data_IF_008738393048
#
_entry.id   IF_008738393048
#
_cell.length_a   1.000
_cell.length_b   1.000
_cell.length_c   1.000
_cell.angle_alpha   90.00
_cell.angle_beta   90.00
_cell.angle_gamma   90.00
#
_symmetry.space_group_name_H-M   'P 1'
#
loop_
_entity.id
_entity.type
_entity.pdbx_description
1 polymer ?
#
# COMPACT_ATOMS: atom_id res chain seq x y z
N UNK A 1 18.00 8.82 0.84
CA UNK A 1 16.93 8.62 1.48
C UNK A 1 16.78 6.99 1.02
N UNK A 2 16.67 6.05 1.78
CA UNK A 2 16.26 4.87 2.08
C UNK A 2 14.56 4.72 2.01
N UNK A 3 13.78 4.18 0.98
CA UNK A 3 12.32 4.09 1.13
C UNK A 3 12.49 2.76 1.05
N UNK A 4 11.07 2.03 1.48
CA UNK A 4 11.16 0.51 1.08
C UNK A 4 9.57 0.15 0.42
N UNK A 5 10.07 -0.24 -0.56
CA UNK A 5 8.79 -0.86 -1.71
C UNK A 5 8.65 -2.13 -1.44
N UNK A 6 7.39 -2.24 -1.06
CA UNK A 6 6.44 -3.93 -0.73
C UNK A 6 5.52 -3.79 -2.21
N UNK A 7 5.43 -5.49 -3.03
CA UNK A 7 4.42 -5.90 -3.80
C UNK A 7 3.51 -7.04 -3.16
N UNK A 8 2.51 -6.75 -2.50
CA UNK A 8 1.74 -7.04 -1.63
C UNK A 8 0.37 -7.95 -2.43
N UNK A 9 0.77 -9.18 -2.52
CA UNK A 9 -0.14 -10.18 -3.29
C UNK A 9 -1.06 -11.13 -2.10
N UNK A 10 -2.31 -11.03 -2.98
CA UNK A 10 -3.37 -11.33 -2.13
C UNK A 10 -4.61 -11.80 -2.31
N UNK A 11 -5.50 -12.36 -1.45
CA UNK A 11 -7.17 -12.79 -1.76
C UNK A 11 -7.93 -12.39 -0.47
N UNK A 12 -9.39 -12.48 -0.57
CA UNK A 12 -10.03 -11.89 0.06
C UNK A 12 -10.78 -13.12 0.23
N UNK A 13 -11.50 -13.57 1.50
CA UNK A 13 -12.92 -13.90 1.80
C UNK A 13 -14.46 -14.17 1.60
N UNK A 14 -14.22 -12.52 0.83
CA UNK A 14 -16.05 -12.21 1.11
C UNK A 14 -15.69 -11.01 -0.22
N UNK A 15 -16.85 -10.39 -1.30
CA UNK A 15 -16.55 -10.33 -2.56
C UNK A 15 -16.43 -8.65 -1.92
N UNK A 16 -16.01 -7.70 -2.50
CA UNK A 16 -15.42 -6.43 -1.96
C UNK A 16 -15.54 -5.46 -3.39
N UNK A 17 -16.68 -4.94 -3.25
CA UNK A 17 -17.22 -3.79 -4.31
C UNK A 17 -16.96 -2.95 -4.66
N UNK A 18 -16.09 -1.91 -4.75
CA UNK A 18 -15.73 -0.73 -5.44
C UNK A 18 -16.64 0.17 -5.96
N UNK A 19 -17.83 1.16 -5.27
CA UNK A 19 -17.86 1.90 -5.92
C UNK A 19 -17.29 2.91 -7.15
N UNK A 20 -16.36 3.28 -6.49
CA UNK A 20 -15.40 4.51 -7.66
C UNK A 20 -14.09 4.08 -7.17
N UNK A 21 -13.44 3.98 -6.45
CA UNK A 21 -11.80 3.76 -5.89
C UNK A 21 -11.88 3.11 -5.11
N UNK A 22 -10.69 1.97 -4.92
CA UNK A 22 -10.62 0.58 -3.71
C UNK A 22 -9.80 1.48 -2.45
N UNK A 23 -9.47 2.55 -2.67
CA UNK A 23 -8.85 3.46 -1.71
C UNK A 23 -9.21 3.82 -0.16
N UNK A 24 -10.44 3.84 -0.16
CA UNK A 24 -10.87 3.24 1.16
C UNK A 24 -10.54 1.91 1.92
N UNK A 25 -10.61 0.80 1.15
CA UNK A 25 -10.18 -0.36 1.42
C UNK A 25 -9.10 -0.73 1.95
N UNK A 26 -8.20 0.03 0.61
CA UNK A 26 -6.88 0.50 1.19
C UNK A 26 -6.33 1.27 2.05
N UNK A 27 -6.94 2.23 2.43
CA UNK A 27 -6.22 2.88 3.56
C UNK A 27 -6.78 2.44 5.32
N UNK A 28 -8.00 1.17 4.64
CA UNK A 28 -8.09 0.78 6.01
C UNK A 28 -7.31 -0.52 6.40
N UNK A 29 -6.95 -0.74 5.15
CA UNK A 29 -5.85 -2.80 5.37
C UNK A 29 -4.35 -1.77 5.56
N UNK A 30 -4.02 -0.94 4.90
CA UNK A 30 -2.25 -0.58 4.86
C UNK A 30 -2.42 0.43 6.51
N UNK A 31 -3.93 0.81 7.08
CA UNK A 31 -4.05 1.58 8.36
C UNK A 31 -4.12 0.75 9.27
N UNK A 32 -4.86 -0.37 9.27
CA UNK A 32 -4.77 -1.42 10.48
C UNK A 32 -3.41 -2.30 10.71
N UNK A 33 -2.93 -2.37 9.53
CA UNK A 33 -1.22 -3.06 9.63
C UNK A 33 -0.43 -2.20 10.31
N UNK A 34 -0.40 -0.83 9.91
CA UNK A 34 0.39 0.03 10.80
C UNK A 34 -0.18 0.73 12.17
N UNK A 35 -0.89 0.69 12.39
CA UNK A 35 -1.36 0.52 13.73
C UNK A 35 -1.03 -0.22 14.53
N UNK A 36 -1.42 -1.88 14.22
CA UNK A 36 -0.54 -2.50 14.64
C UNK A 36 0.90 -3.19 15.20
N UNK A 37 1.21 -2.03 14.47
CA UNK A 37 3.10 -2.23 14.63
C UNK A 37 3.34 -0.66 15.72
N UNK A 38 2.08 0.37 15.94
CA UNK A 38 2.30 1.53 16.46
C UNK A 38 2.24 2.44 15.99
N UNK A 39 2.34 2.74 14.54
CA UNK A 39 2.67 3.58 13.34
C UNK A 39 1.01 4.17 13.38
N UNK A 40 0.65 5.00 14.09
CA UNK A 40 -1.10 5.74 13.99
C UNK A 40 -0.77 7.22 13.08
N UNK A 41 -1.68 7.23 12.00
CA UNK A 41 -1.98 8.66 10.82
C UNK A 41 -2.78 8.94 11.04
N UNK A 42 -2.83 10.36 12.13
CA UNK A 42 -3.51 10.84 12.16
C UNK A 42 -4.65 11.36 10.89
N UNK A 43 -6.04 11.57 11.12
CA UNK A 43 -6.89 11.67 9.74
C UNK A 43 -6.70 13.10 9.28
N UNK A 44 -6.58 13.20 8.12
CA UNK A 44 -6.53 14.35 7.48
C UNK A 44 -4.97 14.92 7.82
N UNK A 45 -3.92 14.24 8.03
CA UNK A 45 -2.22 14.30 8.04
C UNK A 45 -1.75 14.82 6.70
N UNK A 46 -1.22 15.96 7.01
CA UNK A 46 -0.66 16.73 5.25
C UNK A 46 0.26 15.89 4.79
N UNK A 47 1.34 14.79 5.71
CA UNK A 47 2.22 14.18 5.12
C UNK A 47 2.06 12.40 5.66
N UNK A 48 1.38 11.73 4.92
CA UNK A 48 1.76 9.99 4.78
C UNK A 48 2.88 9.81 5.09
N UNK A 49 3.20 8.83 5.30
CA UNK A 49 4.53 7.91 5.75
C UNK A 49 4.86 7.36 4.22
N UNK A 50 3.53 7.11 3.86
CA UNK A 50 3.86 5.71 2.83
C UNK A 50 2.76 6.17 1.60
N UNK A 51 2.80 5.85 0.22
CA UNK A 51 2.09 5.96 -0.73
C UNK A 51 1.46 4.38 -1.10
N UNK A 52 0.34 4.33 -1.64
CA UNK A 52 -0.01 3.12 -2.55
C UNK A 52 -0.87 2.89 -3.40
N UNK A 53 -0.62 2.55 -4.59
CA UNK A 53 -1.34 2.03 -5.78
C UNK A 53 -2.49 1.61 -5.98
N UNK A 54 -3.31 1.55 -7.03
CA UNK A 54 -4.16 0.62 -7.22
C UNK A 54 -4.28 -0.59 -7.02
N UNK A 55 -5.35 -1.41 -6.49
CA UNK A 55 -5.52 -2.61 -6.62
C UNK A 55 -5.41 -3.61 -8.00
N UNK A 56 -4.96 -4.35 -8.38
CA UNK A 56 -4.53 -5.20 -10.17
C UNK A 56 -4.83 -6.49 -9.59
N UNK A 57 -5.59 -6.98 -10.67
CA UNK A 57 -5.50 -8.32 -10.78
C UNK A 57 -4.35 -9.22 -11.50
N UNK A 58 -4.69 -10.53 -11.59
CA UNK A 58 -3.27 -10.72 -12.32
C UNK A 58 -2.35 -10.58 -13.39
N UNK A 59 -3.77 -9.81 -14.74
CA UNK A 59 -3.88 -9.54 -15.78
C UNK A 59 -3.05 -7.51 -15.88
N UNK A 60 -2.79 -7.65 -14.77
CA UNK A 60 -2.07 -6.00 -13.89
C UNK A 60 -3.24 -4.92 -14.34
N UNK A 61 -4.84 -5.65 -14.78
CA UNK A 61 -5.76 -4.66 -14.99
C UNK A 61 -6.27 -4.13 -13.14
N UNK A 62 -6.22 -2.84 -13.02
CA UNK A 62 -6.94 -1.83 -11.91
C UNK A 62 -8.42 -3.19 -11.68
N UNK A 63 -8.28 -3.71 -10.65
CA UNK A 63 -9.62 -4.39 -9.97
C UNK A 63 -10.82 -3.25 -9.77
N UNK A 64 -12.04 -3.55 -10.43
CA UNK A 64 -13.31 -2.22 -9.70
C UNK A 64 -14.35 -3.45 -8.43
N UNK A 65 -13.60 -4.71 -8.46
CA UNK A 65 -14.11 -5.27 -7.41
C UNK A 65 -12.80 -6.35 -7.02
N UNK A 66 -13.84 -6.96 -5.81
CA UNK A 66 -12.53 -8.64 -5.06
C UNK A 66 -13.65 -9.66 -5.23
N UNK A 67 -13.51 -10.36 -5.52
CA UNK A 67 -14.31 -11.84 -5.33
C UNK A 67 -13.38 -12.80 -4.60
N UNK A 68 -14.09 -13.75 -4.21
CA UNK A 68 -13.32 -14.89 -3.15
C UNK A 68 -12.93 -15.90 -4.11
N UNK A 69 -11.58 -16.24 -3.92
CA UNK A 69 -11.04 -17.38 -4.60
C UNK A 69 -10.10 -16.59 -5.82
N UNK A 70 -10.05 -15.52 -6.12
CA UNK A 70 -9.29 -14.48 -6.82
C UNK A 70 -7.84 -14.22 -6.24
N UNK A 71 -6.91 -13.98 -7.52
CA UNK A 71 -5.39 -12.77 -6.66
C UNK A 71 -5.71 -11.83 -6.99
N UNK A 72 -5.16 -11.07 -6.16
CA UNK A 72 -5.13 -9.86 -6.33
C UNK A 72 -3.37 -8.90 -6.04
N UNK A 73 -3.11 -7.89 -6.42
CA UNK A 73 -1.98 -7.23 -5.75
C UNK A 73 -1.86 -6.02 -5.89
N UNK A 74 -1.33 -5.02 -4.93
CA UNK A 74 -0.81 -3.59 -5.12
C UNK A 74 0.37 -3.51 -4.36
N UNK A 75 1.02 -1.91 -4.94
CA UNK A 75 2.39 -1.81 -4.26
C UNK A 75 2.14 -0.96 -3.23
N UNK A 76 2.89 -0.96 -2.02
CA UNK A 76 2.92 -0.04 -1.11
C UNK A 76 4.76 0.74 -1.21
N UNK A 77 4.75 1.93 -1.30
CA UNK A 77 5.67 2.16 -0.55
C UNK A 77 6.38 2.91 0.72
N UNK A 78 7.03 2.57 1.68
CA UNK A 78 7.11 3.43 2.79
C UNK A 78 8.39 4.52 3.37
N UNK A 79 8.51 5.77 3.92
CA UNK A 79 9.26 6.36 4.03
C UNK A 79 10.07 6.28 5.51
N UNK A 80 11.06 5.08 5.34
CA UNK A 80 11.77 4.69 6.53
C UNK A 80 12.30 6.04 7.52
N UNK A 81 12.35 6.83 7.30
CA UNK A 81 12.79 8.06 7.56
C UNK A 81 11.74 8.24 8.72
N UNK A 82 10.09 8.07 8.55
CA UNK A 82 9.21 8.42 9.35
C UNK A 82 8.47 7.55 10.10
N UNK A 83 8.77 6.17 9.70
CA UNK A 83 8.17 4.77 9.82
C UNK A 83 9.68 3.96 10.38
N UNK A 84 9.38 3.07 11.23
CA UNK A 84 10.62 1.99 11.50
C UNK A 84 10.26 0.86 9.93
N UNK A 85 10.26 1.33 9.40
CA UNK A 85 10.54 0.20 8.16
C UNK A 85 10.73 -1.45 7.99
N UNK A 86 11.58 -1.68 9.23
CA UNK A 86 11.93 -2.93 9.26
C UNK A 86 10.77 -3.90 10.10
N UNK A 87 10.01 -3.04 10.91
CA UNK A 87 8.79 -3.22 11.76
C UNK A 87 7.10 -3.66 10.43
N UNK A 88 7.41 -2.70 9.98
CA UNK A 88 6.09 -2.17 8.64
C UNK A 88 6.40 -3.46 7.98
N UNK A 89 7.47 -4.00 7.38
CA UNK A 89 7.86 -5.03 6.46
C UNK A 89 7.40 -6.18 7.29
N UNK A 90 7.80 -6.44 8.11
CA UNK A 90 7.68 -7.78 9.06
C UNK A 90 5.71 -7.80 9.53
N UNK A 91 5.15 -6.64 9.81
CA UNK A 91 3.88 -6.58 9.76
C UNK A 91 2.86 -7.12 8.58
N UNK A 92 3.48 -6.95 7.17
CA UNK A 92 3.11 -7.18 5.83
C UNK A 92 3.21 -8.64 5.93
N UNK A 93 4.38 -9.64 6.61
CA UNK A 93 4.66 -10.83 5.99
C UNK A 93 3.48 -12.00 6.83
N UNK A 94 2.24 -11.44 7.21
CA UNK A 94 1.12 -12.13 8.15
C UNK A 94 0.14 -12.87 7.18
N UNK A 95 0.24 -14.09 7.21
CA UNK A 95 -0.71 -15.04 6.49
C UNK A 95 -2.47 -14.18 5.96
N UNK A 96 -3.09 -13.31 7.12
CA UNK A 96 -4.25 -12.69 7.35
C UNK A 96 -4.46 -11.40 8.13
N UNK A 97 -5.22 -11.45 7.33
CA UNK A 97 -5.75 -9.86 8.20
C UNK A 97 -7.26 -9.80 8.67
N UNK A 98 -8.10 -9.76 9.67
CA UNK A 98 -9.21 -9.87 9.70
C UNK A 98 -9.35 -8.08 9.91
N UNK A 99 -10.27 -7.65 9.16
CA UNK A 99 -10.56 -5.90 9.21
C UNK A 99 -11.57 -6.43 10.01
N UNK A 100 -11.72 -4.89 10.97
CA UNK A 100 -12.45 -4.88 11.53
C UNK A 100 -14.18 -4.39 11.25
N UNK A 101 -14.52 -4.73 10.21
CA UNK A 101 -15.83 -5.17 9.52
C UNK A 101 -16.02 -6.88 9.42
N UNK A 102 -15.43 -6.98 9.82
CA UNK A 102 -15.09 -8.96 10.20
C UNK A 102 -14.98 -9.61 8.62
N UNK A 103 -14.65 -9.04 8.06
CA UNK A 103 -13.82 -9.58 6.54
C UNK A 103 -12.09 -10.01 6.50
N UNK A 104 -11.81 -11.09 6.21
CA UNK A 104 -9.98 -11.51 6.00
C UNK A 104 -9.63 -11.39 4.73
N UNK A 105 -8.48 -10.68 4.66
CA UNK A 105 -7.47 -10.48 3.78
C UNK A 105 -6.14 -11.51 4.01
N UNK A 106 -6.23 -12.88 2.83
CA UNK A 106 -5.26 -13.33 3.02
C UNK A 106 -4.18 -12.94 2.32
N UNK A 107 -2.93 -12.99 3.16
CA UNK A 107 -1.40 -12.74 2.29
C UNK A 107 -1.09 -14.11 1.83
N UNK A 108 -0.13 -14.04 0.38
CA UNK A 108 0.48 -15.26 0.40
C UNK A 108 1.58 -14.75 -0.57
N UNK A 109 2.09 -13.61 -0.49
CA UNK A 109 3.16 -13.11 -0.97
C UNK A 109 3.24 -11.82 -0.59
N UNK A 110 4.72 -11.28 -0.49
CA UNK A 110 5.49 -9.97 -0.51
C UNK A 110 6.38 -10.09 -0.92
N UNK A 111 6.73 -9.48 -1.59
CA UNK A 111 8.03 -8.74 -2.50
C UNK A 111 8.38 -7.39 -1.52
N UNK A 112 10.20 -7.57 -1.00
CA UNK A 112 10.41 -6.28 -1.01
C UNK A 112 11.82 -5.84 -1.43
N UNK A 113 11.66 -4.51 -1.84
CA UNK A 113 12.70 -3.91 -2.47
C UNK A 113 12.77 -2.67 -1.97
N UNK A 114 14.67 -2.34 -1.43
CA UNK A 114 15.11 -1.36 -0.95
C UNK A 114 14.88 -0.34 -2.19
N UNK A 115 14.61 0.69 -1.85
CA UNK A 115 14.48 2.03 -2.98
C UNK A 115 15.38 2.75 -2.53
N UNK A 116 17.15 2.80 -3.60
CA UNK A 116 18.17 3.61 -3.03
C UNK A 116 17.78 4.87 -4.04
N UNK A 117 17.95 6.08 -2.82
CA UNK A 117 18.07 7.07 -4.32
C UNK A 117 19.29 7.46 -5.04
N UNK A 118 19.74 6.76 -5.87
CA UNK A 118 21.36 6.61 -6.31
C UNK A 118 20.96 8.13 -7.15
N UNK A 119 21.95 8.98 -6.28
CA UNK A 119 22.10 10.50 -6.57
C UNK A 119 23.10 10.93 -7.99
N UNK A 120 23.67 9.52 -8.73
CA UNK A 120 24.81 9.84 -9.61
C UNK A 120 24.82 9.46 -11.11
N UNK A 121 23.60 9.23 -11.58
CA UNK A 121 23.08 9.50 -12.84
C UNK A 121 22.18 10.11 -13.60
N UNK A 122 22.94 10.72 -14.09
CA UNK A 122 22.56 12.16 -14.99
C UNK A 122 21.05 11.87 -15.54
N UNK A 123 20.03 13.07 -15.56
CA UNK A 123 18.73 12.77 -16.07
C UNK A 123 17.36 12.54 -15.46
N UNK A 124 17.33 11.56 -14.50
CA UNK A 124 16.53 11.22 -13.85
C UNK A 124 16.27 12.01 -12.53
N UNK A 125 15.47 13.40 -12.59
CA UNK A 125 15.17 13.67 -11.07
C UNK A 125 14.17 12.80 -10.65
N UNK A 126 13.86 12.14 -9.63
CA UNK A 126 13.37 11.78 -8.79
C UNK A 126 12.52 13.52 -8.10
N UNK A 127 11.48 13.51 -9.01
CA UNK A 127 10.88 14.84 -8.12
C UNK A 127 10.42 14.49 -6.91
N UNK A 128 11.01 14.89 -5.50
CA UNK A 128 10.67 14.51 -4.31
C UNK A 128 9.70 15.78 -4.74
N UNK A 129 8.22 15.49 -4.38
CA UNK A 129 6.91 16.36 -4.37
C UNK A 129 7.01 16.15 -3.36
N UNK A 130 7.20 17.28 -2.49
CA UNK A 130 7.11 17.85 -0.84
C UNK A 130 5.84 18.28 -1.16
N UNK A 131 4.61 17.33 -1.44
CA UNK A 131 3.05 18.46 -1.90
C UNK A 131 2.53 18.28 -0.17
N UNK A 132 2.09 19.51 0.14
CA UNK A 132 1.55 19.58 0.67
C UNK A 132 -0.27 19.48 0.73
N UNK A 133 -0.40 18.60 -0.46
CA UNK A 133 -1.66 18.23 -0.46
C UNK A 133 -1.53 17.07 -1.73
N UNK A 134 -1.56 15.88 -1.69
CA UNK A 134 -2.09 14.93 -2.57
C UNK A 134 -3.58 14.41 -2.85
N UNK A 135 -4.36 14.14 -3.38
CA UNK A 135 -5.18 13.32 -3.38
C UNK A 135 -4.28 12.02 -3.99
N UNK A 136 -4.83 11.12 -2.93
CA UNK A 136 -3.88 9.67 -2.79
C UNK A 136 -4.13 9.00 -4.64
N UNK A 137 -3.68 9.86 -5.24
CA UNK A 137 -4.20 9.71 -6.62
C UNK A 137 -3.48 9.95 -8.09
N UNK A 138 -3.10 8.82 -8.76
CA UNK A 138 -2.92 9.39 -10.10
C UNK A 138 -3.77 8.83 -11.21
N UNK A 139 -4.65 9.68 -11.50
CA UNK A 139 -5.91 9.16 -12.65
C UNK A 139 -4.88 9.28 -13.66
N UNK A 140 -4.57 7.97 -14.27
CA UNK A 140 -4.41 7.80 -15.85
C UNK A 140 -5.22 7.46 -16.70
N UNK A 141 -5.56 8.28 -17.79
CA UNK A 141 -6.62 8.71 -18.70
C UNK A 141 -5.41 7.67 -19.94
#
# INVERSE_FOLDING_TARGET
MLSVGLIVRFSVDWEVKFGSWCGRFLSRLVGEVLEGVGVRIPHGAEVKPFSISPIFDVNDRVAGRLVPGDAYWFRASFMCNMVDCGRVVNAFVRDSYALGNGGVVRVFGVEVSELRLNSNTGGRAVVNWGVRFWPTVFTFR
#
